data_IF_049785894305
#
_entry.id   IF_049785894305
#
_cell.length_a   1.000
_cell.length_b   1.000
_cell.length_c   1.000
_cell.angle_alpha   90.00
_cell.angle_beta   90.00
_cell.angle_gamma   90.00
#
_symmetry.space_group_name_H-M   'P 1'
#
loop_
_entity.id
_entity.type
_entity.pdbx_description
1 polymer ?
#
# COMPACT_ATOMS: atom_id res chain seq x y z
N UNK A 1 4.65 -0.21 -26.92
CA UNK A 1 4.74 -1.26 -26.85
C UNK A 1 4.90 -1.98 -25.09
N UNK A 2 4.85 -1.13 -24.02
CA UNK A 2 4.64 -0.94 -22.79
C UNK A 2 3.28 -1.92 -22.32
N UNK A 3 2.81 -1.84 -22.92
CA UNK A 3 1.24 -2.80 -22.27
C UNK A 3 1.62 -3.90 -22.05
N UNK A 4 1.93 -4.37 -23.53
CA UNK A 4 2.54 -6.00 -23.09
C UNK A 4 3.17 -6.54 -22.01
N UNK A 5 3.92 -5.78 -21.06
CA UNK A 5 4.24 -6.38 -19.88
C UNK A 5 3.96 -5.72 -18.78
N UNK A 6 3.00 -4.75 -19.28
CA UNK A 6 2.08 -4.34 -17.47
C UNK A 6 1.09 -5.06 -17.15
N UNK A 7 0.09 -5.05 -18.27
CA UNK A 7 -1.22 -5.84 -18.35
C UNK A 7 -0.64 -7.77 -17.65
N UNK A 8 0.04 -8.20 -18.47
CA UNK A 8 0.20 -9.56 -18.00
C UNK A 8 0.99 -9.85 -16.42
N UNK A 9 1.65 -9.10 -16.35
CA UNK A 9 2.61 -8.79 -15.07
C UNK A 9 1.63 -8.39 -13.82
N UNK A 10 0.71 -7.69 -14.16
CA UNK A 10 -0.11 -7.04 -13.08
C UNK A 10 -1.54 -8.24 -13.21
N UNK A 11 -2.06 -8.59 -14.13
CA UNK A 11 -3.19 -10.24 -14.03
C UNK A 11 -1.68 -11.13 -13.80
N UNK A 12 -0.61 -11.30 -13.62
CA UNK A 12 -0.18 -12.37 -12.78
C UNK A 12 0.39 -12.14 -11.07
N UNK A 13 0.35 -10.54 -10.58
CA UNK A 13 0.37 -10.84 -9.62
C UNK A 13 -0.64 -10.44 -8.47
N UNK A 14 -1.88 -10.39 -9.64
CA UNK A 14 -3.10 -10.28 -8.84
C UNK A 14 -3.63 -11.94 -8.96
N UNK A 15 -3.35 -12.37 -9.65
CA UNK A 15 -3.91 -14.27 -9.64
C UNK A 15 -2.31 -15.12 -8.16
N UNK A 16 -1.59 -14.33 -8.36
CA UNK A 16 -0.76 -14.93 -7.20
C UNK A 16 -1.63 -14.76 -5.87
N UNK A 17 -1.42 -13.36 -5.88
CA UNK A 17 -2.23 -12.80 -4.74
C UNK A 17 -3.90 -13.32 -4.09
N UNK A 18 -4.38 -13.77 -5.22
CA UNK A 18 -5.85 -14.52 -4.76
C UNK A 18 -5.62 -15.51 -4.59
N UNK A 19 -4.53 -16.52 -5.24
CA UNK A 19 -4.17 -18.19 -5.07
C UNK A 19 -3.33 -18.14 -3.83
N UNK A 20 -2.55 -17.18 -3.59
CA UNK A 20 -1.47 -17.59 -2.83
C UNK A 20 -2.31 -17.42 -1.20
N UNK A 21 -2.69 -18.67 -0.63
CA UNK A 21 -3.17 -18.95 0.78
C UNK A 21 -1.97 -19.26 1.43
N UNK A 22 -1.18 -18.24 2.26
CA UNK A 22 -0.35 -18.64 3.27
C UNK A 22 -0.52 -20.39 4.14
N UNK A 23 0.10 -20.79 3.68
CA UNK A 23 -0.24 -22.59 3.82
C UNK A 23 0.29 -22.20 5.30
N UNK A 24 -0.75 -22.55 6.49
CA UNK A 24 -0.18 -22.99 7.59
C UNK A 24 1.33 -23.83 7.85
N UNK A 25 2.27 -23.35 8.17
CA UNK A 25 3.52 -24.02 8.02
C UNK A 25 3.43 -25.09 9.43
N UNK A 26 2.81 -24.78 10.18
CA UNK A 26 2.93 -25.87 11.52
C UNK A 26 1.32 -26.54 11.82
N UNK A 27 1.30 -27.69 12.40
CA UNK A 27 0.20 -28.41 13.16
C UNK A 27 -0.50 -26.99 14.27
N UNK A 28 0.62 -26.46 14.90
CA UNK A 28 -0.64 -25.49 15.44
C UNK A 28 -1.03 -24.36 15.30
N UNK A 29 -0.08 -23.94 13.41
CA UNK A 29 -0.96 -22.83 12.99
C UNK A 29 -2.31 -23.25 12.38
N UNK A 30 -2.60 -24.81 12.07
CA UNK A 30 -3.79 -25.44 11.94
C UNK A 30 -5.00 -24.90 13.07
N UNK A 31 -4.89 -25.34 13.79
CA UNK A 31 -5.55 -25.53 15.08
C UNK A 31 -5.78 -23.93 15.48
N UNK A 32 -5.29 -23.12 15.38
CA UNK A 32 -5.45 -21.69 15.49
C UNK A 32 -6.01 -20.93 14.31
N UNK A 33 -5.96 -21.65 12.66
CA UNK A 33 -6.91 -20.85 12.36
C UNK A 33 -8.31 -21.52 12.14
N UNK A 34 -8.67 -22.84 12.44
CA UNK A 34 -9.94 -23.20 13.32
C UNK A 34 -10.28 -22.56 14.47
N UNK A 35 -9.67 -22.11 14.97
CA UNK A 35 -9.75 -21.78 16.22
C UNK A 35 -10.30 -19.82 15.91
N UNK A 36 -9.72 -19.37 14.85
CA UNK A 36 -10.20 -18.08 14.14
C UNK A 36 -11.36 -18.14 13.49
N UNK A 37 -11.56 -19.10 12.44
CA UNK A 37 -12.88 -19.26 11.79
C UNK A 37 -14.14 -19.70 13.00
N UNK A 38 -13.68 -20.30 13.62
CA UNK A 38 -15.01 -20.79 14.91
C UNK A 38 -15.43 -19.30 15.49
N UNK A 39 -14.42 -18.16 15.88
CA UNK A 39 -14.22 -17.05 16.47
C UNK A 39 -14.75 -15.95 15.78
N UNK A 40 -14.80 -16.25 13.92
CA UNK A 40 -15.26 -15.22 13.60
C UNK A 40 -16.89 -15.65 13.31
N UNK A 41 -17.49 -16.66 13.54
CA UNK A 41 -18.61 -17.34 13.27
C UNK A 41 -19.11 -18.75 12.39
N UNK A 42 -18.06 -18.21 11.63
CA UNK A 42 -18.27 -20.00 10.49
C UNK A 42 -18.16 -20.88 11.09
N UNK A 43 -18.17 -21.35 12.14
CA UNK A 43 -17.94 -23.03 12.80
C UNK A 43 -19.21 -22.79 13.93
N UNK A 44 -19.81 -24.09 13.58
CA UNK A 44 -20.70 -23.85 15.21
C UNK A 44 -19.66 -23.80 16.56
N UNK A 45 -19.72 -22.77 17.55
CA UNK A 45 -18.84 -22.19 18.46
C UNK A 45 -19.68 -23.86 19.40
N UNK A 46 -18.36 -25.06 19.57
CA UNK A 46 -18.73 -26.26 20.77
C UNK A 46 -18.20 -26.12 21.88
N UNK A 47 -18.12 -24.83 22.25
CA UNK A 47 -17.05 -24.90 23.50
C UNK A 47 -17.08 -22.99 23.84
N UNK A 48 -17.66 -22.69 24.56
CA UNK A 48 -18.01 -21.17 24.92
C UNK A 48 -16.69 -20.21 25.27
N UNK A 49 -15.61 -20.79 24.76
CA UNK A 49 -13.98 -20.39 25.24
C UNK A 49 -13.49 -19.58 24.12
N UNK A 50 -13.25 -18.65 24.20
CA UNK A 50 -12.80 -17.90 23.03
C UNK A 50 -11.47 -18.25 23.34
N UNK A 51 -10.64 -19.35 22.23
CA UNK A 51 -8.99 -19.26 22.53
C UNK A 51 -7.95 -18.20 22.47
N UNK A 52 -7.69 -17.83 23.49
CA UNK A 52 -6.38 -16.20 23.74
C UNK A 52 -5.69 -16.54 22.82
N UNK A 53 -5.41 -16.40 21.45
CA UNK A 53 -4.60 -16.35 20.70
C UNK A 53 -3.19 -15.45 21.19
N UNK A 54 -1.90 -15.59 21.36
CA UNK A 54 -0.01 -14.62 21.88
C UNK A 54 -0.50 -14.02 20.49
N UNK A 55 0.24 -12.98 21.19
CA UNK A 55 0.18 -11.68 20.44
C UNK A 55 1.53 -11.85 19.04
N UNK A 56 2.40 -12.51 19.27
CA UNK A 56 3.11 -13.35 18.06
C UNK A 56 2.08 -13.62 17.01
N UNK A 57 1.56 -14.41 17.47
CA UNK A 57 0.58 -15.24 16.49
C UNK A 57 -0.24 -14.42 15.27
N UNK A 58 -0.84 -12.98 16.17
CA UNK A 58 -1.47 -12.07 15.56
C UNK A 58 -0.76 -11.65 14.57
N UNK A 59 0.66 -10.99 14.70
CA UNK A 59 1.45 -10.85 14.09
C UNK A 59 1.44 -11.35 13.23
N UNK A 60 2.13 -12.63 12.95
CA UNK A 60 2.23 -13.27 11.90
C UNK A 60 0.95 -13.29 11.14
N UNK A 61 -0.04 -13.82 11.29
CA UNK A 61 -0.84 -13.83 10.61
C UNK A 61 -1.52 -12.74 9.92
N UNK A 62 -1.41 -11.40 11.09
CA UNK A 62 -1.25 -10.06 10.24
C UNK A 62 -0.44 -9.76 8.97
N UNK A 63 0.69 -10.52 9.44
CA UNK A 63 1.91 -10.45 8.56
C UNK A 63 2.18 -10.86 6.86
N UNK A 64 1.04 -12.21 7.42
CA UNK A 64 0.92 -13.46 5.83
C UNK A 64 -0.24 -12.80 5.43
N UNK A 65 -1.14 -12.04 5.53
CA UNK A 65 -2.57 -11.34 5.29
C UNK A 65 -2.30 -10.05 4.50
N UNK A 66 -1.37 -9.57 4.70
CA UNK A 66 -0.69 -8.18 4.26
C UNK A 66 0.14 -8.35 3.22
N UNK A 67 0.81 -9.26 3.08
CA UNK A 67 1.32 -9.74 1.71
C UNK A 67 0.77 -10.02 1.00
N UNK A 68 -0.41 -10.76 1.19
CA UNK A 68 -1.58 -11.05 -0.35
C UNK A 68 -2.15 -9.71 -0.69
N UNK A 69 -2.66 -8.59 0.41
CA UNK A 69 -3.21 -7.57 0.13
C UNK A 69 -2.40 -6.86 -0.61
N UNK A 70 -0.93 -6.78 -0.25
CA UNK A 70 0.24 -6.51 -1.38
C UNK A 70 -0.29 -6.26 -2.80
N UNK A 71 0.36 -8.22 -3.01
CA UNK A 71 0.15 -8.78 -4.16
C UNK A 71 -1.26 -8.57 -5.11
N UNK A 72 -2.63 -8.60 -4.48
CA UNK A 72 -3.76 -8.07 -5.00
C UNK A 72 -3.79 -6.50 -5.45
N UNK A 73 -3.41 -5.38 -4.78
CA UNK A 73 -2.98 -4.12 -4.76
C UNK A 73 -2.36 -4.27 -5.67
N UNK A 74 -0.63 -4.36 -6.01
CA UNK A 74 0.12 -4.10 -6.73
C UNK A 74 -0.28 -4.95 -7.95
N UNK A 75 -1.19 -5.82 -8.26
CA UNK A 75 -1.79 -6.84 -9.36
C UNK A 75 -2.74 -5.56 -10.17
N UNK A 76 -3.74 -5.11 -9.22
CA UNK A 76 -4.57 -4.61 -10.01
C UNK A 76 -4.53 -3.12 -10.17
N UNK A 77 -3.61 -2.41 -9.86
CA UNK A 77 -3.00 -1.55 -10.13
C UNK A 77 -1.68 -1.76 -11.27
N UNK A 78 -1.13 -2.54 -11.12
CA UNK A 78 -0.48 -2.48 -12.90
C UNK A 78 -1.38 -2.80 -14.12
N UNK A 79 -2.50 -3.97 -13.94
CA UNK A 79 -3.53 -3.86 -14.89
C UNK A 79 -4.30 -2.45 -14.96
N UNK A 80 -4.57 -1.55 -14.18
CA UNK A 80 -4.92 -0.40 -14.55
C UNK A 80 -4.28 0.68 -15.32
N UNK A 81 -2.73 0.82 -14.40
CA UNK A 81 -1.52 1.45 -15.32
C UNK A 81 -2.13 0.88 -16.85
N UNK A 82 -1.96 -0.22 -17.57
CA UNK A 82 -1.54 -1.39 -18.28
C UNK A 82 -2.68 -0.79 -19.50
N UNK A 83 -4.41 -0.36 -18.50
CA UNK A 83 -5.25 -0.33 -19.41
C UNK A 83 -5.02 1.21 -19.68
N UNK A 84 -4.85 2.34 -19.23
CA UNK A 84 -4.20 3.27 -19.52
C UNK A 84 -3.74 3.72 -20.37
N UNK A 85 -2.70 3.16 -20.36
CA UNK A 85 -1.59 2.98 -21.75
C UNK A 85 -2.24 2.32 -23.01
N UNK A 86 -2.81 1.59 -22.81
CA UNK A 86 -3.42 0.63 -23.98
C UNK A 86 -4.76 1.61 -24.47
N UNK A 87 -5.46 2.50 -23.66
CA UNK A 87 -6.30 3.42 -24.31
C UNK A 87 -6.11 4.57 -25.04
N UNK A 88 -4.76 4.64 -25.21
CA UNK A 88 -3.85 6.03 -25.40
C UNK A 88 -4.00 6.87 -25.05
N UNK A 89 -4.10 6.89 -23.67
CA UNK A 89 -4.65 8.34 -22.65
C UNK A 89 -2.85 9.15 -22.17
N UNK A 90 -1.85 7.98 -22.31
CA UNK A 90 -0.92 8.70 -22.35
C UNK A 90 -0.04 8.82 -23.55
N UNK A 91 -0.12 10.10 -23.84
CA UNK A 91 0.81 10.61 -24.57
C UNK A 91 1.94 10.39 -25.16
N UNK A 92 2.62 11.10 -23.90
CA UNK A 92 3.92 10.58 -22.92
C UNK A 92 4.42 9.87 -21.88
N UNK A 93 4.92 8.72 -21.59
CA UNK A 93 4.92 8.25 -20.99
C UNK A 93 6.40 8.17 -20.32
N UNK A 94 6.82 9.07 -20.70
CA UNK A 94 8.78 9.51 -19.23
C UNK A 94 7.94 10.80 -18.62
N UNK A 95 7.09 11.78 -19.12
CA UNK A 95 6.07 12.38 -18.22
C UNK A 95 5.48 11.80 -17.90
N UNK A 96 4.44 11.05 -17.68
CA UNK A 96 4.02 10.40 -16.37
C UNK A 96 4.84 9.35 -15.64
N UNK A 97 5.79 9.03 -16.04
CA UNK A 97 6.59 8.10 -15.02
C UNK A 97 7.51 9.33 -14.00
N UNK A 98 8.03 10.60 -14.41
CA UNK A 98 8.69 11.35 -13.84
C UNK A 98 7.50 12.37 -12.97
N UNK A 99 6.61 12.12 -13.45
CA UNK A 99 5.11 13.03 -12.57
C UNK A 99 5.12 11.98 -11.77
N UNK A 100 4.83 10.63 -11.51
CA UNK A 100 4.33 9.66 -10.78
C UNK A 100 5.38 9.66 -9.86
N UNK A 101 6.56 9.59 -10.20
CA UNK A 101 7.87 9.28 -9.33
C UNK A 101 7.99 10.69 -8.41
N UNK A 102 7.29 12.05 -8.83
CA UNK A 102 7.59 12.98 -7.89
C UNK A 102 6.50 12.89 -7.08
N UNK A 103 5.22 13.14 -7.35
CA UNK A 103 4.29 12.48 -6.59
C UNK A 103 4.21 11.61 -5.52
N UNK A 104 4.24 10.61 -5.75
CA UNK A 104 4.83 9.17 -5.03
C UNK A 104 5.80 9.81 -4.15
N UNK A 105 6.97 10.16 -3.92
CA UNK A 105 7.97 11.06 -3.31
C UNK A 105 7.55 12.23 -2.66
N UNK A 106 6.80 13.01 -2.68
CA UNK A 106 6.52 14.08 -2.25
C UNK A 106 5.00 13.26 -1.07
N UNK A 107 4.27 12.38 -1.43
CA UNK A 107 2.94 11.87 -0.31
C UNK A 107 3.51 10.77 0.45
N UNK A 108 4.93 10.70 0.06
CA UNK A 108 5.69 9.79 1.11
C UNK A 108 6.72 10.76 2.45
N UNK A 109 6.69 11.45 1.73
CA UNK A 109 7.43 12.94 2.69
C UNK A 109 6.44 13.27 3.83
N UNK A 110 5.05 13.64 3.28
CA UNK A 110 4.13 14.11 3.91
C UNK A 110 3.80 13.25 4.88
N UNK A 111 3.52 11.89 4.68
CA UNK A 111 3.22 10.36 5.45
C UNK A 111 4.00 10.13 6.32
N UNK A 112 5.61 10.95 6.23
CA UNK A 112 6.43 10.41 6.93
C UNK A 112 6.95 11.39 8.38
N UNK A 113 6.65 12.86 7.78
CA UNK A 113 6.41 13.63 8.58
C UNK A 113 5.83 13.10 10.16
N UNK A 114 6.55 13.90 11.06
CA UNK A 114 5.26 14.08 12.53
C UNK A 114 4.43 14.34 12.64
N UNK A 115 3.52 14.31 13.08
CA UNK A 115 2.36 14.95 13.50
C UNK A 115 2.12 15.81 13.46
N UNK A 116 3.43 16.30 14.46
CA UNK A 116 3.34 18.01 14.86
C UNK A 116 3.64 18.75 13.57
N UNK A 117 4.78 18.32 13.10
CA UNK A 117 5.00 19.12 11.77
C UNK A 117 4.30 19.08 10.06
N UNK A 118 3.62 17.75 10.66
CA UNK A 118 2.56 17.50 9.43
C UNK A 118 1.74 18.49 8.56
N UNK A 119 1.43 19.58 9.47
CA UNK A 119 0.68 20.80 8.66
C UNK A 119 1.82 21.35 8.02
N UNK A 120 3.07 22.03 7.82
CA UNK A 120 4.14 22.46 7.53
C UNK A 120 4.49 21.84 6.18
N UNK A 121 4.72 20.27 6.17
CA UNK A 121 5.48 19.77 5.67
C UNK A 121 4.09 19.67 4.41
N UNK A 122 3.13 19.66 4.65
CA UNK A 122 1.62 19.82 3.72
C UNK A 122 1.66 21.15 2.67
N UNK A 123 1.80 22.22 3.77
CA UNK A 123 1.68 23.42 3.10
C UNK A 123 3.04 23.33 2.26
N UNK A 124 4.44 23.05 2.46
CA UNK A 124 5.42 22.88 1.95
C UNK A 124 5.19 22.21 0.12
N UNK A 125 4.75 20.86 0.34
CA UNK A 125 4.70 20.33 -0.44
C UNK A 125 3.00 20.13 -1.50
N UNK A 126 2.24 20.74 -0.63
CA UNK A 126 1.33 21.61 -1.79
C UNK A 126 1.72 22.46 -2.51
N UNK A 127 2.40 23.88 -2.26
CA UNK A 127 3.31 24.76 -2.98
C UNK A 127 4.35 23.95 -3.84
N UNK A 128 4.83 22.91 -3.67
CA UNK A 128 5.26 22.08 -4.58
C UNK A 128 4.57 21.53 -5.64
N UNK A 129 3.60 20.95 -5.25
CA UNK A 129 2.96 20.22 -5.96
C UNK A 129 1.96 21.38 -7.04
N UNK A 130 1.70 22.30 -6.75
CA UNK A 130 1.29 23.98 -7.37
C UNK A 130 1.89 24.50 -8.03
N UNK A 131 3.39 24.22 -7.66
CA UNK A 131 4.53 24.51 -8.92
C UNK A 131 4.78 23.32 -10.02
N UNK A 132 4.55 22.50 -9.97
CA UNK A 132 5.12 20.91 -10.73
C UNK A 132 3.66 21.10 -11.58
N UNK A 133 2.16 21.44 -11.27
CA UNK A 133 1.27 21.36 -11.92
C UNK A 133 1.07 22.31 -12.72
N UNK A 134 1.75 23.45 -12.56
CA UNK A 134 1.69 24.60 -13.17
C UNK A 134 2.81 24.59 -14.58
N UNK A 135 4.09 23.50 -14.31
CA UNK A 135 4.98 23.72 -14.84
C UNK A 135 4.33 22.05 -15.91
N UNK A 136 3.62 21.71 -15.37
CA UNK A 136 2.81 20.73 -16.21
C UNK A 136 2.11 21.17 -17.30
N UNK A 137 1.28 22.31 -16.99
CA UNK A 137 0.00 22.68 -17.72
C UNK A 137 1.12 23.68 -18.99
N UNK A 138 2.10 24.45 -18.71
CA UNK A 138 3.00 24.90 -19.71
C UNK A 138 3.77 24.29 -20.83
N UNK A 139 3.73 22.77 -20.42
CA UNK A 139 4.07 21.60 -21.39
C UNK A 139 3.15 20.62 -21.99
N UNK A 140 1.86 21.22 -21.64
CA UNK A 140 0.59 20.80 -21.79
C UNK A 140 0.60 18.99 -21.83
N UNK A 141 1.17 18.39 -20.92
CA UNK A 141 1.16 17.19 -20.41
C UNK A 141 -0.06 17.18 -18.78
N UNK A 142 -0.82 17.77 -18.94
CA UNK A 142 -2.05 17.87 -18.07
C UNK A 142 -2.77 16.35 -17.85
N UNK A 143 -2.92 15.55 -18.79
CA UNK A 143 -3.16 14.26 -18.54
C UNK A 143 -2.52 13.42 -18.33
N UNK A 144 -1.25 13.44 -18.46
CA UNK A 144 -0.43 12.50 -17.80
C UNK A 144 0.26 12.90 -16.36
N UNK A 145 -0.27 14.09 -16.10
CA UNK A 145 0.26 14.70 -14.70
C UNK A 145 -1.09 14.74 -13.83
N UNK A 146 -2.42 14.21 -14.70
CA UNK A 146 -4.08 13.94 -13.37
C UNK A 146 -3.50 12.62 -13.50
N UNK A 147 -3.19 11.46 -14.28
CA UNK A 147 -3.37 10.30 -14.08
C UNK A 147 -1.68 9.71 -13.47
N UNK A 148 -0.99 10.46 -13.69
CA UNK A 148 0.57 10.14 -12.16
C UNK A 148 -0.08 10.49 -11.07
N UNK A 149 -1.09 11.65 -10.41
CA UNK A 149 -1.52 12.08 -8.98
C UNK A 149 -2.21 10.75 -8.77
N UNK A 150 -2.94 10.07 -10.08
CA UNK A 150 -4.02 9.16 -9.46
C UNK A 150 -3.01 8.27 -8.65
N UNK A 151 -2.06 7.76 -9.97
CA UNK A 151 -1.55 6.65 -9.54
C UNK A 151 -0.53 6.70 -8.49
N UNK A 152 -0.16 7.98 -8.13
CA UNK A 152 0.97 8.11 -7.21
C UNK A 152 0.00 7.94 -5.94
N UNK A 153 -1.15 8.53 -5.97
CA UNK A 153 -2.46 7.54 -4.45
C UNK A 153 -2.60 7.07 -4.79
N UNK A 154 -2.82 5.97 -5.70
CA UNK A 154 -3.14 4.87 -5.74
C UNK A 154 -1.94 3.74 -4.88
N UNK A 155 -1.10 3.90 -5.76
CA UNK A 155 0.81 3.24 -5.03
C UNK A 155 0.99 3.67 -3.71
N UNK A 156 0.14 5.09 -2.95
CA UNK A 156 0.79 5.73 -1.87
C UNK A 156 -0.72 4.93 -0.97
N UNK A 157 -1.37 4.73 -1.41
CA UNK A 157 -3.08 4.08 -0.53
C UNK A 157 -2.01 2.26 -0.11
N UNK A 158 -1.55 1.93 -1.57
CA UNK A 158 -1.56 0.46 -1.64
C UNK A 158 -0.34 0.17 -0.37
N UNK A 159 0.33 0.93 -0.53
CA UNK A 159 1.89 1.68 0.26
C UNK A 159 1.24 1.42 2.07
N UNK A 160 0.56 2.79 2.24
CA UNK A 160 -0.04 2.39 3.44
C UNK A 160 -1.15 1.05 3.87
N UNK A 161 -1.68 0.52 3.22
CA UNK A 161 -2.45 -0.97 3.14
C UNK A 161 -1.26 -1.73 4.06
N UNK A 162 -0.63 -1.99 3.58
CA UNK A 162 0.44 -2.84 3.36
C UNK A 162 1.34 -2.70 4.33
N UNK A 163 2.13 -1.46 4.71
CA UNK A 163 3.43 -1.32 5.44
C UNK A 163 3.14 -0.35 6.43
N UNK A 164 2.48 0.61 6.64
CA UNK A 164 1.71 1.47 7.63
C UNK A 164 0.97 0.42 9.13
N UNK A 165 0.21 -0.69 8.42
CA UNK A 165 -0.42 -1.73 9.32
C UNK A 165 0.20 -2.33 10.22
N UNK A 166 1.58 -2.86 9.52
CA UNK A 166 2.69 -3.69 9.45
C UNK A 166 3.72 -2.98 10.95
N UNK A 167 4.17 -1.33 10.43
CA UNK A 167 5.12 -1.18 11.19
C UNK A 167 4.13 0.58 11.30
N UNK A 168 3.55 0.51 12.41
CA UNK A 168 2.85 2.29 13.00
C UNK A 168 4.21 2.66 13.22
N UNK A 169 4.19 4.34 12.99
CA UNK A 169 5.11 5.28 13.11
C UNK A 169 5.84 5.50 14.69
N UNK A 170 6.89 4.81 15.12
CA UNK A 170 7.06 4.53 16.47
C UNK A 170 7.23 5.97 16.85
N UNK A 171 5.74 6.57 18.05
CA UNK A 171 5.56 8.04 18.39
C UNK A 171 7.50 7.98 19.33
N UNK A 172 7.70 9.61 19.08
CA UNK A 172 8.68 9.98 19.51
C UNK A 172 8.81 9.90 21.21
N UNK A 173 7.78 9.79 21.66
CA UNK A 173 7.39 9.53 23.40
C UNK A 173 7.72 7.97 23.70
N UNK A 174 7.79 7.32 22.75
CA UNK A 174 8.50 6.10 23.34
C UNK A 174 9.73 6.09 23.29
N UNK A 175 10.83 6.71 23.06
CA UNK A 175 12.20 6.79 23.25
C UNK A 175 12.43 7.10 23.95
N UNK A 176 12.95 6.31 25.39
CA UNK A 176 13.23 6.57 26.62
C UNK A 176 14.70 6.88 26.30
N UNK A 177 15.19 7.95 26.78
CA UNK A 177 16.46 8.50 26.82
C UNK A 177 17.61 8.50 28.34
N UNK A 178 18.19 7.00 28.17
CA UNK A 178 18.69 6.21 29.89
C UNK A 178 19.79 7.61 29.83
N UNK A 179 20.01 7.46 31.06
CA UNK A 179 20.99 8.59 31.73
C UNK A 179 20.32 10.38 31.74
N UNK A 180 18.98 10.11 31.83
CA UNK A 180 18.37 12.29 32.01
C UNK A 180 18.00 11.78 33.61
N UNK A 181 19.02 11.16 34.58
CA UNK A 181 18.34 11.06 35.76
C UNK A 181 19.54 11.68 36.64
#
# INVERSE_FOLDING_TARGET
>A
MGWLLTIPMGAFLLLLGIYWQPNPISRKDRKLQTRLDAAQGELPAQTGEKPKLTTEQVRRYLRLTGERIALIGFGAFGIMVGIIDDLGKLEDSTAFLSLFGLYAAMILVVQRTEQRRKMVTLWLMSLAALLTWGRAESLRVTTEGNWAVLAALGANFLFWLVINRRYPPGTSDAIEVYGME
#
